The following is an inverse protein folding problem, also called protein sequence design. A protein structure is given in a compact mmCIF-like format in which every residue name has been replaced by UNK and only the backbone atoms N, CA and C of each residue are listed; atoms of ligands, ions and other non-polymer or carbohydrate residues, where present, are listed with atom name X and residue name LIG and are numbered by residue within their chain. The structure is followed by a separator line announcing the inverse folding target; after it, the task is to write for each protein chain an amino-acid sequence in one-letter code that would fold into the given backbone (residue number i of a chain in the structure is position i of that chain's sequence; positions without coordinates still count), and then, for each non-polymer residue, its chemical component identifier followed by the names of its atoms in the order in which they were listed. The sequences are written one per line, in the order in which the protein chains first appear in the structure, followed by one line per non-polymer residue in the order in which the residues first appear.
data_IF_881807608031
#
_entry.id   IF_881807608031
#
_cell.length_a   1.000
_cell.length_b   1.000
_cell.length_c   1.000
_cell.angle_alpha   90.00
_cell.angle_beta   90.00
_cell.angle_gamma   90.00
#
_symmetry.space_group_name_H-M   'P 1'
#
loop_
_entity.id
_entity.type
_entity.pdbx_description
1 polymer ?
#
# COMPACT_ATOMS: atom_id res chain seq x y z
N UNK A 1 9.06 30.66 -46.05
CA UNK A 1 9.34 29.46 -45.00
C UNK A 1 8.17 28.86 -43.98
N UNK A 2 6.87 28.21 -44.51
CA UNK A 2 5.84 27.95 -43.70
C UNK A 2 5.43 26.56 -44.13
N UNK A 3 6.24 25.94 -44.84
CA UNK A 3 6.26 24.55 -45.15
C UNK A 3 6.01 23.40 -43.75
N UNK A 4 6.55 23.92 -43.28
CA UNK A 4 6.68 23.30 -41.57
C UNK A 4 5.11 23.11 -41.04
N UNK A 5 4.75 24.36 -40.99
CA UNK A 5 3.19 23.92 -40.08
C UNK A 5 2.40 23.62 -41.15
N UNK A 6 2.61 23.53 -42.27
CA UNK A 6 1.56 22.46 -43.22
C UNK A 6 1.32 21.14 -43.23
N UNK A 7 2.71 20.50 -42.90
CA UNK A 7 3.00 19.10 -42.60
C UNK A 7 2.38 19.27 -41.60
N UNK A 8 2.43 19.68 -40.25
CA UNK A 8 2.03 19.22 -39.24
C UNK A 8 0.58 19.04 -39.14
N UNK A 9 -0.45 19.87 -39.68
CA UNK A 9 -1.45 19.91 -39.63
C UNK A 9 -2.42 18.67 -40.66
N UNK A 10 -1.59 17.94 -41.44
CA UNK A 10 -1.73 16.92 -41.96
C UNK A 10 -1.69 15.57 -41.55
N UNK A 11 -0.76 15.44 -40.25
CA UNK A 11 -0.56 14.34 -39.11
C UNK A 11 -1.91 14.13 -38.40
N UNK A 12 -2.90 14.96 -38.58
CA UNK A 12 -3.67 14.68 -37.34
C UNK A 12 -4.63 13.77 -37.59
N UNK A 13 -4.24 12.50 -36.52
CA UNK A 13 -5.18 11.07 -37.23
C UNK A 13 -6.52 11.39 -37.21
N UNK A 14 -7.22 10.89 -38.18
CA UNK A 14 -8.50 10.48 -38.03
C UNK A 14 -8.89 9.51 -36.58
N UNK A 15 -10.08 10.12 -35.62
CA UNK A 15 -10.29 9.10 -35.05
C UNK A 15 -10.95 7.75 -35.64
N UNK A 16 -10.29 6.72 -35.20
CA UNK A 16 -11.25 5.30 -35.69
C UNK A 16 -11.60 5.64 -34.59
N UNK A 17 -13.64 4.51 -35.70
CA UNK A 17 -14.19 4.28 -34.19
C UNK A 17 -14.39 3.17 -33.42
N UNK A 18 -14.52 3.25 -32.50
CA UNK A 18 -13.99 1.71 -31.38
C UNK A 18 -15.01 0.55 -32.01
N UNK A 19 -14.25 -0.47 -32.66
CA UNK A 19 -14.67 -1.55 -33.17
C UNK A 19 -15.41 -2.53 -31.83
N UNK A 20 -16.36 -2.84 -32.52
CA UNK A 20 -17.71 -3.77 -31.27
C UNK A 20 -16.86 -5.06 -30.75
N UNK A 21 -15.78 -5.29 -31.52
CA UNK A 21 -15.09 -6.61 -30.84
C UNK A 21 -14.24 -6.49 -29.76
N UNK A 22 -13.23 -5.21 -29.31
CA UNK A 22 -12.86 -5.04 -28.24
C UNK A 22 -13.67 -5.06 -27.08
N UNK A 23 -15.32 -4.85 -27.20
CA UNK A 23 -15.66 -5.16 -26.05
C UNK A 23 -16.33 -6.32 -25.20
N UNK A 24 -16.07 -6.74 -26.45
CA UNK A 24 -16.75 -8.73 -26.85
C UNK A 24 -15.82 -9.83 -25.80
N UNK A 25 -14.67 -9.24 -26.32
CA UNK A 25 -13.07 -9.79 -25.76
C UNK A 25 -12.73 -9.65 -24.45
N UNK A 26 -13.29 -8.31 -23.68
CA UNK A 26 -12.56 -8.23 -22.21
C UNK A 26 -13.91 -8.84 -21.28
N UNK A 27 -15.15 -9.31 -21.91
CA UNK A 27 -16.39 -10.13 -21.19
C UNK A 27 -16.23 -11.39 -21.07
N UNK A 28 -15.14 -11.52 -22.81
CA UNK A 28 -14.77 -13.16 -22.38
C UNK A 28 -13.59 -13.68 -21.54
N UNK A 29 -12.70 -12.80 -21.62
CA UNK A 29 -11.11 -12.19 -20.37
C UNK A 29 -11.58 -12.17 -19.28
N UNK A 30 -12.54 -11.78 -18.60
CA UNK A 30 -13.57 -11.83 -17.22
C UNK A 30 -13.88 -13.00 -16.65
N UNK A 31 -14.59 -13.55 -17.64
CA UNK A 31 -15.55 -14.99 -17.31
C UNK A 31 -14.75 -15.85 -17.18
N UNK A 32 -13.46 -15.95 -17.80
CA UNK A 32 -12.19 -17.21 -17.66
C UNK A 32 -11.49 -17.14 -16.12
N UNK A 33 -11.66 -15.91 -15.83
CA UNK A 33 -10.71 -15.29 -14.66
C UNK A 33 -11.75 -15.63 -13.15
N UNK A 34 -13.16 -15.23 -13.63
CA UNK A 34 -13.75 -15.69 -12.49
C UNK A 34 -14.11 -17.05 -11.93
N UNK A 35 -14.12 -18.01 -12.87
CA UNK A 35 -14.04 -19.61 -12.92
C UNK A 35 -12.71 -20.17 -11.96
N UNK A 36 -11.63 -19.38 -11.51
CA UNK A 36 -10.37 -19.60 -11.50
C UNK A 36 -10.68 -19.39 -9.55
N UNK A 37 -11.75 -18.60 -9.11
CA UNK A 37 -11.41 -18.15 -7.98
C UNK A 37 -12.74 -19.15 -7.04
N UNK A 38 -13.34 -20.08 -7.67
CA UNK A 38 -14.43 -20.50 -7.06
C UNK A 38 -13.80 -22.39 -6.79
N UNK A 39 -12.63 -22.66 -7.31
CA UNK A 39 -11.82 -24.10 -7.09
C UNK A 39 -11.19 -23.88 -5.94
N UNK A 40 -11.12 -22.77 -4.62
CA UNK A 40 -9.96 -22.61 -3.72
C UNK A 40 -10.95 -22.41 -2.10
N UNK A 41 -12.53 -23.09 -2.50
CA UNK A 41 -13.15 -22.54 -0.99
C UNK A 41 -14.10 -23.38 -0.46
N UNK A 42 -13.55 -24.88 -0.80
CA UNK A 42 -14.27 -26.04 0.38
C UNK A 42 -13.40 -27.26 0.74
N UNK A 43 -13.78 -27.60 2.15
CA UNK A 43 -12.70 -28.58 3.55
C UNK A 43 -12.27 -27.74 3.82
N UNK A 44 -12.95 -27.55 5.14
CA UNK A 44 -13.43 -28.11 6.03
C UNK A 44 -12.70 -29.43 6.72
N UNK A 45 -12.84 -28.29 8.26
CA UNK A 45 -12.52 -29.05 9.40
C UNK A 45 -11.88 -30.43 9.81
N UNK A 46 -10.81 -31.02 10.77
CA UNK A 46 -10.68 -31.47 11.58
C UNK A 46 -9.94 -31.24 12.67
N UNK A 47 -10.45 -31.45 13.94
CA UNK A 47 -10.28 -31.28 15.37
C UNK A 47 -8.62 -31.84 16.05
N UNK A 48 -8.12 -30.69 16.78
CA UNK A 48 -7.05 -30.97 18.00
C UNK A 48 -7.41 -30.21 19.41
N UNK A 49 -7.61 -31.07 19.73
CA UNK A 49 -8.17 -30.73 21.51
C UNK A 49 -6.76 -31.32 22.47
N UNK A 50 -6.55 -30.65 23.30
CA UNK A 50 -5.57 -31.10 24.80
C UNK A 50 -4.51 -30.43 24.68
N UNK A 51 -3.58 -29.78 25.47
CA UNK A 51 -3.84 -29.47 27.05
C UNK A 51 -3.16 -28.58 27.91
N UNK A 52 -3.35 -28.01 29.27
CA UNK A 52 -2.45 -27.46 30.00
C UNK A 52 -1.94 -26.01 29.49
N UNK A 53 -1.09 -25.63 30.14
CA UNK A 53 -1.90 -25.02 31.57
C UNK A 53 -1.26 -23.88 32.17
N UNK A 54 -1.72 -22.66 32.89
CA UNK A 54 -1.52 -21.38 33.09
C UNK A 54 -2.77 -20.26 33.65
N UNK A 55 -2.80 -20.23 35.19
CA UNK A 55 -4.29 -19.60 35.41
C UNK A 55 -3.98 -17.81 35.56
N UNK A 56 -5.58 -17.42 35.10
CA UNK A 56 -5.47 -16.29 35.66
C UNK A 56 -6.83 -15.84 35.12
N UNK A 57 -8.11 -15.82 35.21
CA UNK A 57 -9.09 -15.13 36.60
C UNK A 57 -10.31 -14.97 36.18
N UNK A 58 -11.62 -15.39 35.92
CA UNK A 58 -12.92 -14.98 36.10
C UNK A 58 -13.78 -14.28 35.15
N UNK A 59 -13.90 -14.83 34.55
CA UNK A 59 -15.03 -14.50 33.78
C UNK A 59 -16.61 -14.69 34.42
N UNK A 60 -17.26 -13.80 34.77
CA UNK A 60 -18.83 -13.36 35.23
C UNK A 60 -19.33 -13.32 34.06
N UNK A 61 -20.63 -14.25 34.03
CA UNK A 61 -21.84 -14.14 32.59
C UNK A 61 -22.53 -13.73 33.41
N UNK A 62 -23.00 -12.58 33.14
CA UNK A 62 -24.25 -11.95 33.52
C UNK A 62 -24.74 -10.86 32.32
N UNK A 63 -25.38 -11.64 31.41
CA UNK A 63 -26.13 -10.95 30.53
C UNK A 63 -27.34 -10.33 31.30
N UNK A 64 -27.37 -9.15 30.16
CA UNK A 64 -28.42 -8.83 29.85
C UNK A 64 -28.12 -7.37 28.73
N UNK A 65 -29.19 -7.06 28.26
CA UNK A 65 -29.40 -5.74 27.47
C UNK A 65 -28.39 -5.30 25.86
N UNK A 66 -28.96 -5.67 25.27
CA UNK A 66 -29.21 -4.62 23.41
C UNK A 66 -28.11 -3.98 23.86
N UNK A 67 -27.10 -3.94 22.96
CA UNK A 67 -27.01 -3.30 21.85
C UNK A 67 -26.39 -4.27 20.25
N UNK A 68 -26.74 -3.41 18.94
CA UNK A 68 -26.60 -3.50 18.15
C UNK A 68 -25.50 -4.32 17.95
N UNK A 69 -25.19 -4.94 16.81
CA UNK A 69 -24.16 -5.44 16.29
C UNK A 69 -23.03 -4.86 15.44
N UNK A 70 -22.30 -4.30 16.53
CA UNK A 70 -21.17 -3.56 15.78
C UNK A 70 -20.63 -4.22 15.19
N UNK A 71 -20.31 -3.85 13.40
CA UNK A 71 -19.46 -4.74 12.72
C UNK A 71 -18.20 -4.89 13.54
N UNK A 72 -17.86 -6.16 13.63
CA UNK A 72 -16.08 -6.43 14.14
C UNK A 72 -15.62 -5.58 13.51
N UNK A 73 -14.78 -4.82 13.43
CA UNK A 73 -13.56 -4.05 12.15
C UNK A 73 -12.75 -5.61 12.30
N UNK A 74 -12.28 -5.57 11.29
CA UNK A 74 -11.38 -6.44 10.84
C UNK A 74 -10.46 -6.39 11.80
N UNK A 75 -9.69 -7.31 11.94
CA UNK A 75 -8.38 -7.31 12.56
C UNK A 75 -7.19 -5.98 11.96
N UNK A 76 -7.74 -5.03 13.09
CA UNK A 76 -7.14 -4.10 13.01
C UNK A 76 -5.06 -4.20 12.74
N UNK A 77 -4.64 -4.40 11.93
CA UNK A 77 -3.33 -4.25 12.02
C UNK A 77 -2.31 -3.24 12.74
N UNK A 78 -2.17 -3.54 13.84
CA UNK A 78 -1.36 -2.64 14.50
C UNK A 78 -0.14 -2.09 14.37
N UNK A 79 0.30 -0.96 14.44
CA UNK A 79 1.78 -0.32 14.41
C UNK A 79 2.57 -0.79 15.58
N UNK A 80 3.66 -1.43 15.49
CA UNK A 80 4.58 -1.47 16.58
C UNK A 80 6.07 -1.17 16.76
N UNK A 81 6.74 -0.91 17.74
CA UNK A 81 8.10 -0.24 17.72
C UNK A 81 9.08 -1.32 16.78
N UNK A 82 9.78 -0.68 16.00
CA UNK A 82 10.90 -1.11 15.47
C UNK A 82 12.12 -1.48 16.09
N UNK A 83 12.62 -2.90 16.82
CA UNK A 83 13.79 -3.18 17.20
C UNK A 83 14.74 -3.59 16.55
N UNK A 84 14.30 -4.09 15.41
CA UNK A 84 15.14 -4.82 14.09
C UNK A 84 16.37 -4.02 13.96
N UNK A 85 16.95 -4.64 12.44
CA UNK A 85 18.24 -4.06 11.91
C UNK A 85 17.92 -2.90 11.39
N UNK A 86 17.63 -1.85 11.28
CA UNK A 86 17.97 -0.70 10.27
C UNK A 86 18.94 -0.91 9.04
N UNK A 87 18.09 -0.19 8.12
CA UNK A 87 18.73 -0.35 6.96
C UNK A 87 19.31 0.90 6.32
N UNK A 88 20.49 0.87 5.95
CA UNK A 88 20.93 2.43 4.99
C UNK A 88 19.91 3.12 4.59
N UNK A 89 19.94 4.40 4.12
CA UNK A 89 19.22 5.29 3.72
C UNK A 89 17.60 5.94 4.71
N UNK A 90 17.56 4.88 5.38
CA UNK A 90 16.49 5.15 5.97
C UNK A 90 16.10 4.82 7.83
N UNK A 91 15.53 5.62 8.82
CA UNK A 91 15.10 4.60 10.12
C UNK A 91 13.88 4.77 10.27
N UNK A 92 13.37 3.46 10.41
CA UNK A 92 12.09 3.24 11.00
C UNK A 92 11.78 3.08 12.52
N UNK A 93 11.00 4.10 13.12
CA UNK A 93 10.52 3.75 14.26
C UNK A 93 9.44 2.48 14.53
N UNK A 94 8.39 2.80 13.49
CA UNK A 94 7.60 1.69 13.63
C UNK A 94 7.03 0.78 12.64
N UNK A 95 6.72 -0.25 12.57
CA UNK A 95 6.27 -1.02 11.82
C UNK A 95 5.17 -1.83 11.98
N UNK A 96 3.96 -2.24 11.11
CA UNK A 96 2.98 -2.96 10.88
C UNK A 96 3.62 -4.58 11.63
N UNK A 97 2.86 -5.57 12.42
CA UNK A 97 3.10 -6.25 13.17
C UNK A 97 3.28 -7.23 12.39
N UNK A 98 4.66 -8.12 12.93
CA UNK A 98 4.69 -9.04 11.84
C UNK A 98 5.70 -8.39 10.96
N UNK A 99 5.66 -7.36 10.41
CA UNK A 99 6.52 -7.06 9.22
C UNK A 99 7.95 -6.74 9.96
N UNK A 100 8.89 -6.61 9.39
CA UNK A 100 10.55 -6.22 9.31
C UNK A 100 10.27 -5.13 8.10
N UNK A 101 11.83 -4.83 7.88
CA UNK A 101 12.71 -3.81 6.80
C UNK A 101 13.12 -4.71 5.91
N UNK A 102 12.90 -5.36 4.71
CA UNK A 102 13.53 -6.22 3.95
C UNK A 102 14.21 -6.18 3.36
N UNK A 103 14.75 -4.91 2.97
CA UNK A 103 15.98 -4.28 2.72
C UNK A 103 15.86 -3.07 2.25
N UNK A 104 16.57 -2.40 2.30
CA UNK A 104 16.91 -0.75 1.13
C UNK A 104 17.67 -0.88 0.30
N UNK A 105 17.58 -0.31 -1.08
CA UNK A 105 18.83 0.27 -1.82
C UNK A 105 18.66 1.70 -1.53
N UNK A 106 19.52 2.14 -2.50
CA UNK A 106 19.67 3.89 -2.64
C UNK A 106 18.42 4.72 -2.64
N UNK A 107 17.28 3.92 -3.48
CA UNK A 107 16.30 4.74 -4.13
C UNK A 107 15.07 4.17 -3.44
N UNK A 108 14.86 2.74 -2.95
CA UNK A 108 13.67 2.30 -2.27
C UNK A 108 14.13 1.69 -0.82
N UNK A 109 12.95 1.83 0.00
CA UNK A 109 12.71 1.34 1.43
C UNK A 109 11.60 0.25 0.87
N UNK A 110 11.95 -0.96 1.34
CA UNK A 110 10.91 -2.32 1.19
C UNK A 110 10.77 -2.70 2.67
N UNK A 111 9.43 -2.84 2.76
CA UNK A 111 8.88 -3.97 4.24
C UNK A 111 8.01 -4.34 4.09
N UNK A 112 8.29 -6.08 4.41
CA UNK A 112 7.01 -6.56 3.82
C UNK A 112 7.30 -7.68 5.46
N UNK A 113 6.41 -8.74 5.05
CA UNK A 113 6.30 -10.42 6.26
C UNK A 113 7.77 -10.83 6.05
N UNK A 114 8.22 -11.56 7.30
CA UNK A 114 9.66 -12.28 7.18
C UNK A 114 9.72 -13.52 6.36
N UNK A 115 8.58 -13.84 6.04
CA UNK A 115 8.18 -14.97 5.47
C UNK A 115 8.68 -14.77 3.38
N UNK A 116 8.52 -13.58 3.41
CA UNK A 116 8.65 -13.28 1.76
C UNK A 116 10.16 -12.93 1.44
N UNK A 117 10.40 -13.70 0.15
CA UNK A 117 11.52 -13.72 -0.92
C UNK A 117 11.52 -13.54 -2.10
N UNK A 118 10.16 -12.45 -2.17
CA UNK A 118 10.27 -11.34 -3.36
C UNK A 118 11.52 -10.87 -3.08
N UNK A 119 11.91 -10.39 -4.51
CA UNK A 119 12.66 -9.00 -4.96
C UNK A 119 12.04 -7.68 -3.99
N UNK A 120 13.20 -6.94 -3.62
CA UNK A 120 12.87 -5.32 -2.96
C UNK A 120 12.21 -4.96 -3.91
N UNK A 121 12.50 -5.09 -5.30
CA UNK A 121 11.77 -4.58 -6.61
C UNK A 121 10.25 -4.99 -6.73
N UNK A 122 9.70 -6.04 -6.06
CA UNK A 122 8.22 -6.04 -5.99
C UNK A 122 7.86 -5.87 -5.21
N UNK A 123 6.62 -4.76 -5.64
CA UNK A 123 6.13 -4.24 -4.39
C UNK A 123 5.09 -4.84 -3.99
N UNK A 124 4.51 -5.51 -4.11
CA UNK A 124 2.99 -6.43 -4.34
C UNK A 124 3.00 -6.74 -2.92
N UNK A 125 1.81 -6.41 -2.03
CA UNK A 125 1.67 -6.63 -0.51
C UNK A 125 3.22 -6.03 0.36
N UNK A 126 3.67 -5.31 -0.13
CA UNK A 126 4.48 -4.57 0.73
C UNK A 126 4.35 -2.91 1.07
N UNK A 127 5.07 -2.33 2.04
CA UNK A 127 4.90 -1.10 2.13
C UNK A 127 6.43 -0.58 1.50
N UNK A 128 6.25 0.67 0.54
CA UNK A 128 7.44 0.63 -0.17
C UNK A 128 7.70 2.00 -0.14
N UNK A 129 8.41 2.63 0.71
CA UNK A 129 9.21 4.25 0.31
C UNK A 129 9.97 4.38 -0.40
N UNK A 130 9.64 5.67 -1.29
CA UNK A 130 10.82 6.03 -1.82
C UNK A 130 11.08 7.88 -1.80
N UNK A 131 11.52 8.36 -2.39
CA UNK A 131 11.97 9.66 -2.63
C UNK A 131 12.36 9.96 -4.19
N UNK A 132 11.26 10.88 -4.69
CA UNK A 132 11.07 11.68 -5.60
C UNK A 132 11.86 12.88 -5.62
N UNK A 133 12.08 13.50 -6.50
CA UNK A 133 12.75 14.60 -7.15
C UNK A 133 11.26 15.78 -7.18
N UNK A 134 11.62 17.14 -6.54
CA UNK A 134 9.91 17.30 -6.34
C UNK A 134 10.15 18.16 -7.63
N UNK A 135 9.13 17.50 -8.66
CA UNK A 135 8.47 18.10 -9.80
C UNK A 135 7.64 19.19 -9.35
N UNK A 136 7.62 20.11 -9.67
CA UNK A 136 6.89 21.24 -9.43
C UNK A 136 5.58 21.00 -8.91
N UNK A 137 5.05 22.20 -7.53
CA UNK A 137 3.62 21.50 -7.15
C UNK A 137 2.67 21.47 -8.76
N UNK A 138 2.21 20.13 -8.28
CA UNK A 138 0.95 19.87 -8.87
C UNK A 138 -0.03 19.77 -6.97
N UNK A 139 -0.89 21.05 -7.61
CA UNK A 139 -1.75 21.76 -6.31
C UNK A 139 -2.42 20.01 -6.08
N UNK A 140 -1.93 19.03 -5.54
CA UNK A 140 -2.84 17.93 -5.05
C UNK A 140 -3.29 18.13 -3.82
N UNK A 141 -4.64 18.36 -3.90
CA UNK A 141 -5.46 18.62 -2.59
C UNK A 141 -4.62 17.82 -1.28
N UNK A 142 -4.73 18.83 -0.23
CA UNK A 142 -4.00 18.32 1.15
C UNK A 142 -5.25 17.31 1.54
N UNK A 143 -5.15 16.03 2.33
CA UNK A 143 -5.62 15.45 2.50
C UNK A 143 -5.41 14.99 4.05
N UNK A 144 -4.25 15.18 4.67
CA UNK A 144 -3.81 15.08 5.59
C UNK A 144 -2.73 15.27 6.14
N UNK A 145 -1.85 15.53 6.98
CA UNK A 145 -0.59 15.85 7.86
C UNK A 145 0.55 15.06 8.55
N UNK A 146 1.69 14.60 7.80
CA UNK A 146 2.45 14.04 8.51
C UNK A 146 3.58 14.82 9.12
N UNK A 147 3.61 14.54 10.43
CA UNK A 147 4.24 15.38 11.66
C UNK A 147 3.98 17.35 10.94
N UNK A 148 2.57 17.81 11.05
CA UNK A 148 2.47 18.87 10.83
C UNK A 148 2.80 19.47 9.71
N UNK A 149 3.37 18.48 8.39
CA UNK A 149 3.40 18.56 7.04
C UNK A 149 1.99 18.59 6.24
N UNK A 150 2.01 19.17 5.35
CA UNK A 150 1.03 18.94 4.31
C UNK A 150 1.24 17.26 3.26
N UNK A 151 0.06 16.56 3.40
CA UNK A 151 0.01 15.26 2.90
C UNK A 151 -0.84 15.00 1.78
N UNK A 152 -0.69 14.31 0.97
CA UNK A 152 -1.57 13.75 -0.07
C UNK A 152 -2.14 12.14 0.27
N UNK A 153 -3.20 11.56 -0.06
CA UNK A 153 -3.40 10.17 0.29
C UNK A 153 -4.28 9.86 -1.32
N UNK A 154 -3.74 9.11 -2.33
CA UNK A 154 -4.31 8.47 -3.08
C UNK A 154 -4.42 7.31 -3.32
N UNK A 155 -5.48 6.85 -3.02
CA UNK A 155 -6.13 5.17 -3.45
C UNK A 155 -6.12 5.21 -4.41
N UNK A 156 -5.05 4.20 -5.41
CA UNK A 156 -5.13 3.55 -6.62
C UNK A 156 -6.12 2.91 -7.10
N UNK A 157 -7.03 2.75 -8.36
CA UNK A 157 -7.62 1.58 -8.43
C UNK A 157 -7.43 -0.03 -8.46
N UNK A 158 -6.07 0.08 -8.76
CA UNK A 158 -5.53 -1.64 -8.12
C UNK A 158 -5.41 -1.85 -6.82
N UNK A 159 -6.02 -1.27 -6.21
CA UNK A 159 -5.58 -1.25 -4.39
C UNK A 159 -4.51 -0.82 -3.53
N UNK A 160 -3.60 -0.46 -4.24
CA UNK A 160 -2.47 0.28 -3.56
C UNK A 160 -3.30 1.89 -2.78
N UNK A 161 -2.58 2.33 -1.82
CA UNK A 161 -2.45 3.84 -1.34
C UNK A 161 -0.97 4.29 -1.41
N UNK A 162 -1.23 5.87 -1.87
CA UNK A 162 -0.20 6.51 -1.85
C UNK A 162 -0.48 7.73 -0.96
N UNK A 163 0.69 7.55 0.11
CA UNK A 163 0.66 8.77 1.07
C UNK A 163 2.18 9.47 0.61
N UNK A 164 1.85 11.06 0.13
CA UNK A 164 2.97 11.62 -0.79
C UNK A 164 2.88 13.06 0.11
N UNK A 165 3.99 13.55 0.77
CA UNK A 165 4.38 14.54 1.72
C UNK A 165 5.67 15.25 1.22
N UNK A 166 6.27 16.23 1.20
CA UNK A 166 7.38 17.27 1.13
C UNK A 166 8.33 16.80 2.58
N UNK A 167 9.58 16.55 2.03
CA UNK A 167 10.58 16.76 3.10
C UNK A 167 12.08 17.23 2.47
N UNK A 168 12.61 18.51 2.80
CA UNK A 168 13.73 19.03 2.33
C UNK A 168 13.86 19.17 0.56
N UNK A 169 14.41 18.67 -0.16
CA UNK A 169 14.18 18.92 -1.60
C UNK A 169 13.78 18.07 -2.41
N UNK A 170 13.47 17.18 -1.95
CA UNK A 170 12.50 15.84 -1.94
C UNK A 170 10.92 15.80 -2.18
N UNK A 171 9.86 14.94 -2.40
CA UNK A 171 9.27 14.08 -2.29
C UNK A 171 8.50 13.04 -1.65
N UNK A 172 8.71 12.79 -0.55
CA UNK A 172 8.56 11.42 -0.13
C UNK A 172 7.15 10.58 -0.26
N UNK A 173 7.60 9.36 -0.99
CA UNK A 173 6.49 8.68 -1.52
C UNK A 173 6.18 7.36 -0.65
N UNK A 174 5.22 7.30 -0.33
CA UNK A 174 4.74 5.70 0.91
C UNK A 174 4.02 4.91 -0.10
N UNK A 175 4.11 3.83 -0.77
CA UNK A 175 2.93 2.99 -1.56
C UNK A 175 2.71 2.08 -0.42
N UNK A 176 1.91 1.52 -0.56
CA UNK A 176 1.40 0.39 0.85
C UNK A 176 -0.23 -0.43 -0.26
N UNK A 177 0.18 -2.01 -0.09
CA UNK A 177 -0.80 -2.70 -1.00
C UNK A 177 -1.69 -3.13 0.23
N UNK A 178 -3.86 -2.33 -0.11
CA UNK A 178 -4.51 -2.85 0.88
C UNK A 178 -4.55 -4.32 1.44
N UNK A 179 -3.89 -5.40 0.84
CA UNK A 179 -3.75 -6.71 1.49
C UNK A 179 -3.14 -6.32 3.22
N UNK A 180 -2.29 -5.00 2.92
CA UNK A 180 -1.50 -5.49 3.83
C UNK A 180 -2.69 -4.61 5.55
N UNK A 181 -3.83 -4.20 5.12
CA UNK A 181 -5.41 -3.62 5.96
C UNK A 181 -4.25 -2.18 7.07
N UNK A 182 -3.87 -1.42 6.66
CA UNK A 182 -3.47 -0.60 7.61
C UNK A 182 -4.74 0.14 7.47
N UNK A 183 -4.80 1.56 8.16
CA UNK A 183 -5.58 2.63 7.73
C UNK A 183 -5.10 3.76 7.30
N UNK A 184 -5.49 5.02 6.88
CA UNK A 184 -5.17 5.83 6.68
C UNK A 184 -3.98 6.85 7.88
N UNK A 185 -4.95 6.75 8.79
CA UNK A 185 -4.21 6.97 10.17
C UNK A 185 -2.96 6.52 10.51
N UNK A 186 -3.09 5.09 10.49
CA UNK A 186 -1.97 4.34 10.73
C UNK A 186 -0.83 4.49 9.59
N UNK A 187 -0.89 4.74 8.20
CA UNK A 187 0.11 4.83 7.42
C UNK A 187 0.67 5.84 7.65
N UNK A 188 -0.33 7.10 8.23
CA UNK A 188 0.41 8.38 8.56
C UNK A 188 1.28 8.18 9.76
N UNK A 189 0.73 7.30 11.02
CA UNK A 189 1.64 7.07 11.80
C UNK A 189 3.06 6.84 11.68
N UNK A 190 2.97 5.66 10.62
CA UNK A 190 4.25 4.92 10.17
C UNK A 190 5.04 5.93 9.40
N UNK A 191 4.17 7.02 8.46
CA UNK A 191 5.21 8.12 8.12
C UNK A 191 5.87 9.04 9.47
N UNK A 192 5.30 9.74 10.07
CA UNK A 192 6.06 10.20 11.54
C UNK A 192 6.83 9.83 11.93
N UNK A 193 7.32 8.06 12.02
CA UNK A 193 8.14 7.23 12.49
C UNK A 193 9.47 7.13 11.53
N UNK A 194 9.56 7.70 10.18
CA UNK A 194 10.21 7.80 9.57
C UNK A 194 11.42 8.49 8.98
N UNK A 195 12.83 8.32 9.41
CA UNK A 195 13.35 9.45 9.12
C UNK A 195 14.31 8.65 7.40
N UNK A 196 14.69 9.99 7.17
CA UNK A 196 15.02 9.89 5.73
C UNK A 196 17.28 10.34 6.18
N UNK A 197 17.66 8.99 5.56
CA UNK A 197 19.21 9.69 6.38
C UNK A 197 19.62 9.89 4.86
N UNK A 198 21.13 10.79 5.09
CA UNK A 198 22.09 11.24 3.56
C UNK A 198 22.35 10.22 2.61
N UNK A 199 21.99 8.51 2.80
CA UNK A 199 22.26 7.56 2.06
C UNK A 199 21.55 7.30 1.15
N UNK A 200 19.90 7.94 1.66
CA UNK A 200 18.81 7.81 0.23
C UNK A 200 19.16 9.02 -0.78
N UNK A 201 18.34 8.42 -1.77
CA UNK A 201 18.68 9.11 -2.94
C UNK A 201 17.62 9.69 -3.70
N UNK A 202 17.18 10.34 -4.42
CA UNK A 202 15.77 10.63 -5.24
C UNK A 202 15.93 9.52 -6.26
N UNK A 203 15.05 9.36 -6.62
CA UNK A 203 14.19 8.26 -7.79
C UNK A 203 14.02 9.30 -8.79
N UNK A 204 14.80 8.84 -9.78
CA UNK A 204 14.46 10.21 -11.09
C UNK A 204 13.48 9.38 -12.06
N UNK A 205 12.19 10.04 -11.98
CA UNK A 205 10.90 9.11 -13.09
C UNK A 205 11.40 10.25 -14.53
#
# INVERSE_FOLDING_TARGET
MNDVIDRLARLTPSPAAPTEDATADLRRGHRALSRRRIKRGALGAAALTLAVGGAFGGIALTSDNGDTPTVQAADSVRLVDYDGTQVPGYTVAKVPEGFVLQGSDQYVLAVARPDDKSSISDFQDKIVVTLESTTSETEDSTDTTVGGRPATLVTTPDGATMLKYSYRDFTVVIQMWNTIHLTDEQLVEFAEGLEVTADAKPSVG
#
